data_IF_533490602301
#
_entry.id   IF_533490602301
#
_cell.length_a   1.000
_cell.length_b   1.000
_cell.length_c   1.000
_cell.angle_alpha   90.00
_cell.angle_beta   90.00
_cell.angle_gamma   90.00
#
_symmetry.space_group_name_H-M   'P 1'
#
loop_
_entity.id
_entity.type
_entity.pdbx_description
1 polymer ?
#
# COMPACT_ATOMS: atom_id res chain seq x y z
N UNK A 1 -8.27 -39.95 5.47
CA UNK A 1 -7.57 -38.45 7.04
C UNK A 1 -7.16 -37.64 5.95
N UNK A 2 -8.80 -36.40 5.99
CA UNK A 2 -8.40 -34.87 5.06
C UNK A 2 -7.91 -34.22 6.27
N UNK A 3 -7.15 -33.81 6.76
CA UNK A 3 -6.46 -32.48 7.43
C UNK A 3 -7.46 -30.97 7.56
N UNK A 4 -8.27 -31.35 8.26
CA UNK A 4 -8.95 -30.16 8.59
C UNK A 4 -7.85 -28.67 8.80
N UNK A 5 -7.40 -27.98 7.91
CA UNK A 5 -6.83 -26.50 8.38
C UNK A 5 -7.32 -25.82 9.09
N UNK A 6 -7.63 -25.42 10.35
CA UNK A 6 -8.23 -24.85 10.74
C UNK A 6 -7.76 -23.70 11.24
N UNK A 7 -7.96 -23.02 10.23
CA UNK A 7 -7.57 -21.07 10.26
C UNK A 7 -8.08 -20.68 11.25
N UNK A 8 -6.84 -20.74 12.51
CA UNK A 8 -7.22 -19.44 13.51
C UNK A 8 -7.24 -18.28 12.86
N UNK A 9 -8.99 -17.81 13.36
CA UNK A 9 -8.74 -16.30 13.12
C UNK A 9 -7.69 -15.63 14.42
N UNK A 10 -6.93 -15.12 14.31
CA UNK A 10 -6.22 -13.95 15.01
C UNK A 10 -7.13 -12.76 15.12
N UNK A 11 -7.92 -12.38 15.87
CA UNK A 11 -8.52 -11.54 16.22
C UNK A 11 -7.45 -11.07 17.02
N UNK A 12 -6.65 -9.48 16.88
CA UNK A 12 -5.86 -8.85 17.34
C UNK A 12 -6.66 -7.85 16.52
N UNK A 13 -7.62 -7.47 17.71
CA UNK A 13 -8.13 -5.86 17.50
C UNK A 13 -6.89 -4.99 18.72
N UNK A 14 -6.29 -4.32 17.91
CA UNK A 14 -5.60 -3.23 18.84
C UNK A 14 -6.21 -1.81 17.97
N UNK A 15 -7.31 -1.67 19.11
CA UNK A 15 -8.12 -0.29 18.71
C UNK A 15 -6.67 1.03 19.18
N UNK A 16 -6.73 1.39 18.14
CA UNK A 16 -6.20 2.50 18.27
C UNK A 16 -7.26 3.52 18.26
N UNK A 17 -7.02 3.87 19.68
CA UNK A 17 -7.93 5.34 20.24
C UNK A 17 -8.53 6.27 19.27
N UNK A 18 -9.87 6.17 19.19
CA UNK A 18 -10.98 7.07 18.90
C UNK A 18 -10.72 8.72 18.83
N UNK A 19 -9.80 8.82 18.32
CA UNK A 19 -10.11 10.63 17.85
C UNK A 19 -11.35 10.92 17.35
N UNK A 20 -12.11 10.83 17.87
CA UNK A 20 -13.95 11.88 17.09
C UNK A 20 -13.02 13.02 16.09
N UNK A 21 -12.77 13.19 14.88
CA UNK A 21 -12.88 14.47 14.19
C UNK A 21 -14.21 14.44 13.59
N UNK A 22 -15.42 15.17 14.23
CA UNK A 22 -16.09 15.26 13.42
C UNK A 22 -16.14 16.53 13.20
N UNK A 23 -15.33 16.49 11.53
CA UNK A 23 -15.03 17.71 10.88
C UNK A 23 -14.93 17.33 9.44
N UNK A 24 -15.78 18.56 8.64
CA UNK A 24 -15.77 18.64 7.49
C UNK A 24 -14.78 17.70 6.09
N UNK A 25 -15.09 17.01 5.56
CA UNK A 25 -14.70 15.80 4.39
C UNK A 25 -14.28 16.95 3.69
N UNK A 26 -12.76 16.90 3.25
CA UNK A 26 -12.02 18.14 2.06
C UNK A 26 -12.03 19.37 2.68
N UNK A 27 -10.37 19.10 3.29
CA UNK A 27 -9.57 20.09 3.26
C UNK A 27 -8.03 19.38 2.79
N UNK A 28 -7.86 19.10 1.93
CA UNK A 28 -6.59 17.76 1.46
C UNK A 28 -5.73 19.06 1.12
N UNK A 29 -4.52 19.48 1.57
CA UNK A 29 -3.41 20.08 1.20
C UNK A 29 -3.35 21.26 1.20
N UNK A 30 -3.48 22.47 2.23
CA UNK A 30 -3.35 23.93 1.73
C UNK A 30 -1.63 24.01 2.56
N UNK A 31 -0.61 23.31 2.14
CA UNK A 31 0.54 23.75 2.27
C UNK A 31 0.52 24.21 0.85
N UNK A 32 1.01 25.22 0.70
CA UNK A 32 1.82 25.55 -0.75
C UNK A 32 2.96 25.56 -0.31
N UNK A 33 3.59 24.51 -0.17
CA UNK A 33 5.38 24.42 -0.11
C UNK A 33 4.98 24.53 -1.63
N UNK A 34 5.78 25.41 -2.81
CA UNK A 34 5.91 25.18 -4.21
C UNK A 34 6.81 24.29 -4.58
N UNK A 35 6.40 22.88 -4.66
CA UNK A 35 6.93 21.78 -5.03
C UNK A 35 7.36 22.08 -6.42
N UNK A 36 9.16 22.26 -6.74
CA UNK A 36 9.58 22.64 -7.88
C UNK A 36 8.81 21.55 -9.13
N UNK A 37 8.24 22.41 -9.95
CA UNK A 37 7.68 21.30 -11.16
C UNK A 37 8.42 20.55 -11.42
N UNK A 38 7.92 19.22 -11.43
CA UNK A 38 8.83 17.78 -11.93
C UNK A 38 8.89 18.04 -12.87
N UNK A 39 10.43 18.26 -13.60
CA UNK A 39 10.68 18.56 -14.98
C UNK A 39 10.22 18.20 -16.03
N UNK A 40 8.37 18.32 -16.12
CA UNK A 40 7.95 17.38 -17.46
C UNK A 40 7.34 18.28 -17.69
N UNK A 41 7.19 19.30 -18.83
CA UNK A 41 6.13 20.03 -19.67
C UNK A 41 4.93 19.47 -19.98
N UNK A 42 4.94 18.14 -20.60
CA UNK A 42 3.61 17.53 -21.31
C UNK A 42 4.23 16.02 -20.86
N UNK A 43 2.82 14.98 -21.07
CA UNK A 43 2.99 13.75 -20.46
C UNK A 43 3.50 13.21 -21.75
N UNK A 44 3.26 13.36 -23.40
CA UNK A 44 3.72 12.82 -24.30
C UNK A 44 4.75 13.23 -24.44
N UNK A 45 5.65 14.16 -23.98
CA UNK A 45 7.30 14.22 -24.02
C UNK A 45 8.01 13.47 -23.13
N UNK A 46 7.42 13.08 -21.63
CA UNK A 46 8.27 12.17 -20.87
C UNK A 46 7.68 10.70 -21.08
N UNK A 47 6.34 10.63 -22.18
CA UNK A 47 6.52 9.04 -22.50
C UNK A 47 7.17 8.64 -23.76
N UNK A 48 7.67 9.65 -25.12
CA UNK A 48 8.57 8.93 -25.90
C UNK A 48 10.47 9.21 -25.19
N UNK A 49 10.23 9.52 -23.97
CA UNK A 49 12.21 8.70 -23.66
C UNK A 49 11.96 7.79 -22.31
N UNK A 50 10.57 7.60 -22.30
CA UNK A 50 10.78 6.46 -21.45
C UNK A 50 10.50 5.05 -22.52
N UNK A 51 11.73 4.23 -21.60
CA UNK A 51 11.97 2.91 -22.16
C UNK A 51 12.34 2.25 -20.89
N UNK A 52 11.37 0.64 -20.79
CA UNK A 52 11.11 -0.54 -20.03
C UNK A 52 12.65 -1.12 -20.42
N UNK A 53 13.47 -1.48 -19.16
CA UNK A 53 14.12 -2.37 -19.45
C UNK A 53 13.80 -3.68 -18.82
N UNK A 54 13.18 -4.63 -19.85
CA UNK A 54 12.18 -5.82 -19.25
C UNK A 54 13.43 -6.89 -19.75
N UNK A 55 13.31 -7.44 -18.48
CA UNK A 55 13.91 -8.58 -17.75
C UNK A 55 13.78 -9.91 -18.26
N UNK A 56 15.01 -10.70 -19.01
CA UNK A 56 14.49 -12.04 -19.25
C UNK A 56 13.61 -12.97 -18.53
N UNK A 57 14.03 -12.87 -16.94
CA UNK A 57 12.83 -12.85 -15.92
C UNK A 57 12.42 -11.95 -15.11
N UNK A 58 11.05 -12.63 -14.97
CA UNK A 58 10.60 -11.60 -14.13
C UNK A 58 9.07 -12.12 -13.61
N UNK A 59 9.17 -12.35 -12.22
CA UNK A 59 8.06 -12.53 -11.48
C UNK A 59 7.57 -11.45 -10.53
N UNK A 60 6.45 -11.31 -10.54
CA UNK A 60 5.72 -10.13 -9.94
C UNK A 60 5.94 -10.38 -8.56
N UNK A 61 5.29 -11.65 -8.16
CA UNK A 61 4.97 -12.06 -6.70
C UNK A 61 6.52 -11.72 -6.11
N UNK A 62 7.85 -12.75 -6.69
CA UNK A 62 8.89 -12.83 -6.03
C UNK A 62 9.77 -11.26 -6.06
N UNK A 63 9.84 -10.81 -7.29
CA UNK A 63 10.24 -9.87 -7.75
C UNK A 63 9.68 -8.39 -6.88
N UNK A 64 8.48 -8.54 -7.29
CA UNK A 64 8.02 -7.11 -6.22
C UNK A 64 7.53 -7.12 -4.66
N UNK A 65 6.57 -8.05 -4.70
CA UNK A 65 5.85 -8.57 -3.32
C UNK A 65 6.84 -9.06 -2.26
N UNK A 66 7.48 -9.59 -2.44
CA UNK A 66 8.25 -10.47 -1.25
C UNK A 66 9.56 -9.36 -0.94
N UNK A 67 10.19 -8.61 -1.99
CA UNK A 67 10.95 -7.30 -1.21
C UNK A 67 9.97 -6.55 -0.90
N UNK A 68 8.99 -6.52 -0.71
CA UNK A 68 8.02 -5.27 0.00
C UNK A 68 8.07 -6.02 1.15
N UNK A 69 7.54 -7.13 1.40
CA UNK A 69 7.36 -7.72 2.47
C UNK A 69 8.82 -7.90 3.25
N UNK A 70 10.03 -8.13 2.91
CA UNK A 70 11.13 -8.59 3.64
C UNK A 70 11.80 -7.04 3.67
N UNK A 71 11.42 -5.80 3.31
CA UNK A 71 11.52 -4.50 3.52
C UNK A 71 10.74 -3.71 4.84
N UNK A 72 9.45 -4.73 4.70
CA UNK A 72 8.68 -4.56 6.15
C UNK A 72 9.19 -5.63 7.30
N UNK A 73 9.58 -6.39 7.04
CA UNK A 73 10.18 -7.28 8.14
C UNK A 73 11.43 -6.68 8.58
N UNK A 74 12.23 -6.54 7.85
CA UNK A 74 13.39 -5.15 8.42
C UNK A 74 12.93 -4.05 9.18
N UNK A 75 11.93 -4.16 8.98
CA UNK A 75 11.87 -2.57 9.87
C UNK A 75 12.41 -1.16 9.08
N UNK A 76 12.56 -1.41 7.94
CA UNK A 76 13.26 -0.27 6.94
C UNK A 76 12.19 0.81 6.13
N UNK A 77 10.70 0.47 7.04
CA UNK A 77 9.72 1.27 6.50
C UNK A 77 8.43 1.04 7.47
N UNK A 78 7.52 2.01 7.51
CA UNK A 78 6.57 1.92 8.32
C UNK A 78 5.39 1.38 7.86
N UNK A 79 4.87 0.09 8.66
CA UNK A 79 4.00 -0.37 8.35
C UNK A 79 2.56 0.12 7.49
N UNK A 80 2.50 0.16 6.21
CA UNK A 80 1.46 0.81 5.77
C UNK A 80 0.83 -0.37 5.01
N UNK A 81 -0.36 -0.17 4.90
CA UNK A 81 -1.23 -1.10 4.33
C UNK A 81 -0.88 -1.74 2.49
N UNK A 82 -0.65 -3.27 2.30
CA UNK A 82 -0.47 -3.47 1.37
C UNK A 82 -1.87 -3.50 0.32
N UNK A 83 -2.77 -3.89 1.02
CA UNK A 83 -4.32 -4.08 0.26
C UNK A 83 -5.43 -3.02 1.57
N UNK A 84 -5.91 -2.56 1.13
CA UNK A 84 -7.25 -2.01 2.24
C UNK A 84 -8.69 -1.89 1.45
N UNK A 85 -9.46 -2.98 1.84
CA UNK A 85 -10.67 -3.29 0.98
C UNK A 85 -11.74 -2.47 2.48
N UNK A 86 -12.86 -1.94 1.74
CA UNK A 86 -14.00 -1.48 2.78
C UNK A 86 -14.98 -2.21 1.73
N UNK A 87 -16.06 -2.50 2.98
CA UNK A 87 -17.33 -3.27 2.05
C UNK A 87 -18.67 -1.80 2.23
N UNK A 88 -19.56 -2.28 1.62
CA UNK A 88 -21.06 -1.49 2.11
C UNK A 88 -21.71 -0.73 3.07
N UNK A 89 -21.06 -1.80 4.39
CA UNK A 89 -21.55 -1.70 5.72
C UNK A 89 -20.50 -0.63 6.19
N UNK A 90 -19.32 -0.91 6.12
CA UNK A 90 -17.93 -0.15 7.12
C UNK A 90 -16.86 -1.23 7.50
N UNK A 91 -17.06 -2.54 6.99
CA UNK A 91 -15.90 -3.26 7.88
C UNK A 91 -15.27 -3.02 6.77
N UNK A 92 -14.02 -2.85 7.30
CA UNK A 92 -12.53 -2.93 6.78
C UNK A 92 -12.03 -3.83 6.83
N UNK A 93 -11.33 -4.73 5.98
CA UNK A 93 -10.03 -5.19 5.53
C UNK A 93 -8.74 -4.74 5.48
N UNK A 94 -7.16 -4.62 6.13
CA UNK A 94 -6.05 -4.43 5.49
C UNK A 94 -5.63 -5.59 5.75
N UNK A 95 -4.14 -5.90 4.81
CA UNK A 95 -3.54 -6.95 4.97
C UNK A 95 -1.81 -5.93 4.95
N UNK A 96 -0.96 -6.35 5.22
CA UNK A 96 0.74 -6.21 5.31
C UNK A 96 1.04 -6.64 3.85
N UNK A 97 2.27 -6.62 3.15
CA UNK A 97 2.98 -7.13 2.42
C UNK A 97 2.81 -8.89 2.69
N UNK A 98 3.15 -9.08 4.75
CA UNK A 98 3.79 -10.24 4.64
C UNK A 98 2.02 -10.98 4.81
N UNK A 99 0.83 -9.80 4.78
CA UNK A 99 -0.15 -11.21 4.98
C UNK A 99 -1.31 -11.51 3.39
N UNK A 100 -0.30 -10.68 2.59
CA UNK A 100 -0.63 -10.19 1.08
C UNK A 100 -0.55 -11.84 0.18
#
# INVERSE_FOLDING_TARGET
MLARVTMKMLHHAKCFQRLAIFGSVRALHKDNRTATPQNFSNYESMKQDFKLGIPEYFNFAEDVLDQWTDKEKAGKKPSNPAFWWINRNGEEMRWSFEEL
#
